data_IF_026018307408
#
_entry.id   IF_026018307408
#
_cell.length_a   1.000
_cell.length_b   1.000
_cell.length_c   1.000
_cell.angle_alpha   90.00
_cell.angle_beta   90.00
_cell.angle_gamma   90.00
#
_symmetry.space_group_name_H-M   'P 1'
#
loop_
_entity.id
_entity.type
_entity.pdbx_description
1 polymer ?
#
# COMPACT_ATOMS: atom_id res chain seq x y z
N UNK A 1 -1.82 2.63 -16.82
CA UNK A 1 -2.38 1.32 -16.68
C UNK A 1 -3.11 1.75 -15.40
N UNK A 2 -4.40 1.21 -14.52
CA UNK A 2 -4.63 1.17 -13.06
C UNK A 2 -3.67 1.54 -12.23
N UNK A 3 -3.58 2.52 -11.15
CA UNK A 3 -2.44 2.13 -10.59
C UNK A 3 -2.54 1.28 -8.97
N UNK A 4 -3.70 0.99 -9.02
CA UNK A 4 -3.78 -1.00 -8.07
C UNK A 4 -3.50 -1.58 -8.98
N UNK A 5 -3.39 -2.09 -10.09
CA UNK A 5 -3.18 -2.76 -11.25
C UNK A 5 -2.08 -2.49 -11.11
N UNK A 6 -0.61 -1.33 -11.44
CA UNK A 6 0.53 -1.06 -11.64
C UNK A 6 1.50 -1.93 -10.41
N UNK A 7 0.31 -1.19 -8.89
CA UNK A 7 1.29 -1.73 -7.74
C UNK A 7 1.73 -3.28 -7.94
N UNK A 8 1.05 -4.11 -8.54
CA UNK A 8 0.82 -5.66 -8.44
C UNK A 8 2.33 -5.95 -8.54
N UNK A 9 2.93 -6.86 -7.57
CA UNK A 9 4.49 -7.01 -7.43
C UNK A 9 5.60 -6.03 -7.10
N UNK A 10 4.69 -4.71 -6.90
CA UNK A 10 6.21 -3.61 -6.68
C UNK A 10 5.22 -2.96 -4.97
N UNK A 11 4.67 -3.75 -4.47
CA UNK A 11 4.63 -3.34 -3.12
C UNK A 11 5.73 -3.10 -2.13
N UNK A 12 6.78 -3.82 -1.94
CA UNK A 12 8.09 -4.32 -1.39
C UNK A 12 8.52 -2.31 -1.45
N UNK A 13 9.12 -1.81 -2.69
CA UNK A 13 9.36 -0.48 -3.30
C UNK A 13 8.64 0.80 -2.92
N UNK A 14 7.20 0.39 -2.83
CA UNK A 14 5.98 1.15 -2.27
C UNK A 14 6.46 1.73 -1.07
N UNK A 15 6.00 0.43 -0.44
CA UNK A 15 6.07 0.36 1.02
C UNK A 15 7.23 1.37 1.44
N UNK A 16 8.29 0.78 1.06
CA UNK A 16 9.73 1.33 1.00
C UNK A 16 9.74 2.92 1.33
N UNK A 17 9.07 3.52 0.08
CA UNK A 17 9.17 5.00 0.43
C UNK A 17 8.16 5.76 0.95
N UNK A 18 7.13 5.30 1.35
CA UNK A 18 6.21 5.89 2.21
C UNK A 18 6.89 5.61 3.70
N UNK A 19 7.55 5.23 3.63
CA UNK A 19 8.80 4.50 5.14
C UNK A 19 7.47 3.36 5.82
N UNK A 20 7.04 2.51 5.09
CA UNK A 20 5.57 1.61 5.92
C UNK A 20 6.57 0.28 6.31
N UNK A 21 6.00 -0.33 7.22
CA UNK A 21 6.82 -1.44 7.32
C UNK A 21 6.76 -2.18 6.15
N UNK A 22 7.52 -3.60 6.23
CA UNK A 22 8.04 -4.51 5.16
C UNK A 22 7.21 -5.19 4.96
N UNK A 23 6.83 -6.06 4.00
CA UNK A 23 5.96 -7.34 3.42
C UNK A 23 6.29 -8.52 4.67
N UNK A 24 5.55 -8.76 5.73
CA UNK A 24 6.15 -9.97 6.51
C UNK A 24 5.31 -11.06 6.38
N UNK A 25 4.84 -11.58 5.42
CA UNK A 25 4.04 -12.64 4.84
C UNK A 25 3.27 -13.38 5.78
N UNK A 26 3.36 -14.43 6.34
CA UNK A 26 2.69 -15.27 7.40
C UNK A 26 2.75 -14.83 9.00
N UNK A 27 4.37 -13.93 9.02
CA UNK A 27 4.40 -13.37 10.14
C UNK A 27 4.04 -12.04 10.88
N UNK A 28 3.76 -11.64 11.69
CA UNK A 28 3.49 -10.46 12.53
C UNK A 28 5.16 -9.75 12.36
N UNK A 29 4.05 -8.06 11.75
CA UNK A 29 5.42 -7.03 12.06
C UNK A 29 6.05 -7.31 13.95
N UNK A 30 7.25 -6.74 14.03
CA UNK A 30 7.89 -6.34 15.04
C UNK A 30 7.26 -5.40 15.61
N UNK A 31 7.35 -4.42 14.90
CA UNK A 31 7.13 -2.43 15.47
C UNK A 31 5.50 -2.91 15.67
N UNK A 32 5.27 -1.44 15.65
CA UNK A 32 3.33 -0.77 15.81
C UNK A 32 2.82 -0.88 14.16
N UNK A 33 1.21 -0.93 14.65
CA UNK A 33 0.46 -1.45 13.17
C UNK A 33 0.74 0.55 12.74
N UNK A 34 1.02 0.64 11.56
CA UNK A 34 0.75 2.26 11.22
C UNK A 34 -0.34 2.78 11.31
N UNK A 35 -1.30 2.24 11.41
CA UNK A 35 -2.37 2.83 11.64
C UNK A 35 -3.19 2.88 13.31
N UNK A 36 -2.96 1.85 14.03
CA UNK A 36 -3.56 1.83 15.08
C UNK A 36 -2.49 2.05 16.23
N UNK A 37 -1.00 1.62 16.31
CA UNK A 37 -0.24 0.96 17.10
C UNK A 37 -0.42 0.10 17.80
N UNK A 38 -1.15 -1.01 17.43
CA UNK A 38 -1.09 -1.74 18.07
C UNK A 38 0.34 -2.72 17.66
N UNK A 39 0.87 -3.53 18.58
CA UNK A 39 1.95 -4.15 18.47
C UNK A 39 1.76 -5.60 18.20
N UNK A 40 2.37 -6.55 17.39
CA UNK A 40 2.07 -7.84 16.98
C UNK A 40 1.04 -8.60 16.47
N UNK A 41 0.33 -7.58 16.15
CA UNK A 41 -1.18 -7.72 15.88
C UNK A 41 -1.36 -7.59 13.95
N UNK A 42 -0.20 -6.90 13.10
CA UNK A 42 -0.22 -6.56 11.88
C UNK A 42 0.92 -7.13 11.10
N UNK A 43 -0.07 -7.35 10.33
CA UNK A 43 0.92 -7.97 8.74
C UNK A 43 0.99 -7.50 7.95
N UNK A 44 1.65 -7.93 6.63
CA UNK A 44 1.45 -7.59 5.32
C UNK A 44 1.94 -8.91 4.85
N UNK A 45 0.72 -9.30 4.24
CA UNK A 45 0.56 -10.93 3.79
C UNK A 45 0.93 -10.81 2.00
N UNK A 46 0.43 -9.54 1.54
CA UNK A 46 1.22 -9.89 -0.02
C UNK A 46 0.73 -10.73 -1.09
N UNK A 47 -0.86 -10.86 -0.46
CA UNK A 47 -1.75 -11.48 -1.27
C UNK A 47 -2.35 -11.49 -3.30
N UNK A 48 -1.48 -12.55 -3.34
CA UNK A 48 -1.22 -12.22 -5.17
C UNK A 48 -0.85 -10.78 -5.65
N UNK A 49 0.30 -10.38 -5.07
CA UNK A 49 0.90 -9.39 -5.03
C UNK A 49 0.45 -8.08 -4.80
N UNK A 50 -1.13 -7.75 -4.11
CA UNK A 50 -1.31 -6.86 -3.99
C UNK A 50 -0.98 -5.68 -2.65
N UNK A 51 -0.09 -6.31 -2.11
CA UNK A 51 0.18 -5.21 -1.02
C UNK A 51 -0.40 -5.85 0.75
N UNK A 52 -1.16 -6.65 0.71
CA UNK A 52 -2.64 -6.72 1.44
C UNK A 52 -2.13 -6.84 2.77
N UNK A 53 -2.70 -7.01 3.76
CA UNK A 53 -2.40 -6.08 5.13
C UNK A 53 -3.53 -6.60 5.74
N UNK A 54 -3.52 -6.93 7.35
CA UNK A 54 -4.18 -7.76 8.26
C UNK A 54 -3.74 -7.21 9.52
N UNK A 55 -4.56 -6.02 10.46
CA UNK A 55 -4.37 -5.74 11.92
C UNK A 55 -5.87 -6.32 12.65
N UNK A 56 -5.81 -5.96 13.87
CA UNK A 56 -6.89 -5.97 15.15
C UNK A 56 -7.60 -4.57 14.29
N UNK A 57 -7.49 -3.75 13.76
CA UNK A 57 -8.08 -2.56 13.60
C UNK A 57 -8.99 -2.37 11.88
N UNK A 58 -8.44 -3.36 11.45
CA UNK A 58 -8.53 -3.69 9.88
C UNK A 58 -7.83 -4.44 8.86
N UNK A 59 -8.30 -4.79 7.50
CA UNK A 59 -7.50 -4.72 6.73
C UNK A 59 -8.00 -4.50 5.15
N UNK A 60 -6.93 -4.67 4.49
CA UNK A 60 -6.55 -3.81 3.34
C UNK A 60 -5.92 -4.32 2.02
N UNK A 61 -5.89 -3.48 0.77
CA UNK A 61 -4.24 -3.70 0.05
C UNK A 61 -3.90 -2.88 0.27
N UNK A 62 -2.69 -2.59 -0.99
CA UNK A 62 -1.56 -1.67 0.06
C UNK A 62 -2.25 0.02 -0.67
N UNK A 63 -2.98 -0.10 -1.35
CA UNK A 63 -3.68 1.08 -1.42
C UNK A 63 -3.83 1.55 -0.56
N UNK A 64 -5.07 0.92 0.23
CA UNK A 64 -6.00 1.28 1.50
C UNK A 64 -4.88 1.37 2.79
N UNK A 65 -3.56 0.72 2.58
CA UNK A 65 -2.85 1.10 3.66
C UNK A 65 -1.97 2.61 3.49
N UNK A 66 -1.98 2.86 1.80
CA UNK A 66 -0.90 3.82 2.25
C UNK A 66 -1.53 5.32 2.27
N UNK A 67 -2.88 5.11 1.42
CA UNK A 67 -4.18 6.37 1.82
C UNK A 67 -4.81 6.12 3.06
N UNK A 68 -4.38 5.20 4.57
CA UNK A 68 -4.82 5.36 6.08
C UNK A 68 -3.35 5.64 6.72
N UNK A 69 -2.43 6.01 5.88
CA UNK A 69 -1.39 6.18 6.42
C UNK A 69 -0.81 7.66 6.34
N UNK A 70 -1.09 8.30 5.02
CA UNK A 70 -0.31 9.06 4.44
C UNK A 70 -0.81 10.40 4.81
N UNK A 71 -2.15 10.30 5.00
CA UNK A 71 -3.13 11.81 5.23
C UNK A 71 -3.33 12.60 4.12
N UNK A 72 -3.04 11.56 2.96
CA UNK A 72 -3.14 12.89 1.56
C UNK A 72 -4.30 12.18 0.97
N UNK A 73 -4.68 13.13 -0.03
CA UNK A 73 -5.67 13.02 -0.78
C UNK A 73 -5.50 11.82 -1.49
N UNK A 74 -6.56 10.98 -2.40
CA UNK A 74 -6.09 9.57 -2.72
C UNK A 74 -5.55 9.54 -4.28
N UNK A 75 -5.73 10.87 -5.02
CA UNK A 75 -5.23 11.43 -6.44
C UNK A 75 -4.12 11.64 -6.26
N UNK A 76 -3.44 11.88 -4.63
CA UNK A 76 -2.30 12.34 -5.05
C UNK A 76 -1.43 10.91 -4.60
N UNK A 77 -1.63 10.32 -3.88
CA UNK A 77 -0.81 8.92 -3.91
C UNK A 77 -1.10 8.14 -4.62
N UNK A 78 -2.38 8.16 -6.08
CA UNK A 78 -1.89 7.60 -7.10
C UNK A 78 -0.82 8.18 -8.12
N UNK A 79 -1.46 9.39 -7.62
CA UNK A 79 0.45 10.11 -8.93
C UNK A 79 1.42 9.62 -8.08
N UNK A 80 1.83 9.98 -7.19
CA UNK A 80 3.23 9.28 -6.84
C UNK A 80 3.66 7.88 -6.81
N UNK A 81 2.53 7.44 -6.39
CA UNK A 81 2.74 5.59 -6.96
C UNK A 81 3.15 5.80 -8.25
N UNK A 82 2.48 5.92 -9.12
CA UNK A 82 2.84 5.87 -10.76
C UNK A 82 3.81 6.74 -11.10
N UNK A 83 4.80 7.90 -10.49
CA UNK A 83 5.55 8.30 -10.74
C UNK A 83 6.65 7.25 -10.47
N UNK A 84 6.35 6.60 -9.01
CA UNK A 84 7.42 5.59 -8.79
C UNK A 84 7.97 4.72 -9.16
N UNK A 85 6.68 4.31 -9.91
CA UNK A 85 6.57 2.54 -10.71
C UNK A 85 6.70 2.42 -11.87
N UNK A 86 7.16 3.85 -12.07
CA UNK A 86 7.42 4.25 -13.98
C UNK A 86 5.87 4.06 -14.95
N UNK A 87 4.48 4.06 -14.17
CA UNK A 87 3.15 3.68 -14.67
C UNK A 87 3.11 5.12 -15.43
N UNK A 88 2.64 5.44 -16.87
CA UNK A 88 1.46 6.32 -17.72
C UNK A 88 0.09 6.07 -17.37
N UNK A 89 -0.45 6.04 -16.14
CA UNK A 89 -1.54 6.76 -16.36
C UNK A 89 -2.28 7.76 -17.24
N UNK A 90 -2.72 7.52 -18.32
CA UNK A 90 -3.68 8.83 -18.81
C UNK A 90 -4.79 8.20 -18.70
N UNK A 91 -5.58 9.76 -17.50
CA UNK A 91 -6.92 9.95 -17.76
C UNK A 91 -8.00 9.86 -18.68
N UNK A 92 -7.96 9.29 -19.80
CA UNK A 92 -9.04 9.08 -20.90
C UNK A 92 -10.44 9.79 -20.46
N UNK A 93 -10.16 10.96 -20.82
CA UNK A 93 -11.84 11.90 -20.72
C UNK A 93 -12.45 11.29 -21.67
N UNK A 94 -12.96 10.53 -21.62
CA UNK A 94 -14.58 9.95 -22.07
C UNK A 94 -15.27 11.05 -22.72
N UNK A 95 -16.00 11.32 -23.85
CA UNK A 95 -16.37 12.45 -24.01
C UNK A 95 -17.53 12.72 -23.63
#
# INVERSE_FOLDING_TARGET
MKTAEAAKGRWPEILEHFDLPPITGKNHFRGECPVCGARGKFRIDDRDGAGTWICVCGSGDGMKLVTLTQGKPFNEICTEIDHLIGNDYQRVKIP
#
